data_IF_849336669214
#
_entry.id   IF_849336669214
#
_cell.length_a   1.000
_cell.length_b   1.000
_cell.length_c   1.000
_cell.angle_alpha   90.00
_cell.angle_beta   90.00
_cell.angle_gamma   90.00
#
_symmetry.space_group_name_H-M   'P 1'
#
loop_
_entity.id
_entity.type
_entity.pdbx_description
1 polymer ?
#
# COMPACT_ATOMS: atom_id res chain seq x y z
N UNK A 1 -10.14 -7.92 -8.02
CA UNK A 1 -11.23 -7.76 -6.53
C UNK A 1 -12.48 -8.67 -7.13
N UNK A 2 -13.08 -8.81 -8.60
CA UNK A 2 -14.20 -9.35 -9.25
C UNK A 2 -14.36 -10.84 -8.62
N UNK A 3 -13.51 -11.65 -8.26
CA UNK A 3 -13.68 -13.17 -7.95
C UNK A 3 -14.37 -13.18 -6.65
N UNK A 4 -14.32 -12.24 -5.85
CA UNK A 4 -14.64 -12.15 -4.32
C UNK A 4 -16.59 -11.79 -4.67
N UNK A 5 -16.70 -10.86 -5.09
CA UNK A 5 -17.99 -10.05 -5.38
C UNK A 5 -18.63 -11.32 -6.01
N UNK A 6 -17.97 -12.21 -7.27
CA UNK A 6 -18.68 -13.24 -7.79
C UNK A 6 -19.28 -14.52 -6.62
N UNK A 7 -18.30 -14.86 -5.58
CA UNK A 7 -18.36 -15.75 -4.82
C UNK A 7 -19.30 -15.06 -3.72
N UNK A 8 -19.65 -13.98 -3.16
CA UNK A 8 -20.82 -13.34 -2.66
C UNK A 8 -20.97 -11.82 -2.41
N UNK A 9 -21.88 -11.74 -3.18
CA UNK A 9 -22.81 -10.20 -3.78
C UNK A 9 -22.34 -9.23 -2.49
N UNK A 10 -22.45 -9.34 -1.30
CA UNK A 10 -22.41 -8.56 -0.36
C UNK A 10 -21.02 -8.19 -0.20
N UNK A 11 -20.80 -6.53 -0.92
CA UNK A 11 -20.02 -5.70 -0.92
C UNK A 11 -19.18 -5.23 0.79
N UNK A 12 -19.79 -5.20 1.04
CA UNK A 12 -19.78 -4.94 2.51
C UNK A 12 -18.18 -6.09 3.02
N UNK A 13 -18.58 -7.25 2.45
CA UNK A 13 -17.80 -8.48 3.12
C UNK A 13 -16.11 -8.80 2.35
N UNK A 14 -16.23 -8.06 1.27
CA UNK A 14 -14.98 -8.13 -0.14
C UNK A 14 -13.74 -8.03 0.04
N UNK A 15 -13.37 -7.54 1.81
CA UNK A 15 -11.87 -7.64 2.51
C UNK A 15 -11.92 -8.09 3.67
N UNK A 16 -13.19 -9.33 3.75
CA UNK A 16 -13.56 -9.96 5.34
C UNK A 16 -12.73 -11.88 4.97
N UNK A 17 -11.42 -11.55 6.45
CA UNK A 17 -10.67 -12.62 6.34
C UNK A 17 -11.56 -13.87 6.81
N UNK A 18 -13.12 -13.63 7.47
CA UNK A 18 -13.86 -14.74 7.56
C UNK A 18 -14.51 -14.85 6.59
N UNK A 19 -14.92 -14.26 5.83
CA UNK A 19 -15.53 -14.67 4.34
C UNK A 19 -14.73 -15.42 3.27
N UNK A 20 -13.91 -14.98 3.17
CA UNK A 20 -12.78 -15.07 1.89
C UNK A 20 -11.20 -15.40 2.40
N UNK A 21 -10.58 -15.57 3.53
CA UNK A 21 -9.18 -15.92 4.12
C UNK A 21 -8.79 -14.63 4.20
N UNK A 22 -7.37 -14.83 4.82
CA UNK A 22 -6.32 -13.78 4.68
C UNK A 22 -6.04 -13.66 3.05
N UNK A 23 -5.64 -12.74 2.98
CA UNK A 23 -5.10 -12.16 1.41
C UNK A 23 -3.59 -12.78 1.27
N UNK A 24 -3.37 -13.51 -0.25
CA UNK A 24 -2.46 -14.20 -0.44
C UNK A 24 -1.13 -13.48 0.02
N UNK A 25 -1.43 -12.34 -0.34
CA UNK A 25 -0.03 -10.70 0.13
C UNK A 25 0.18 -10.89 1.70
N UNK A 26 1.28 -10.93 2.31
CA UNK A 26 1.71 -11.00 3.78
C UNK A 26 1.55 -10.14 4.34
N UNK A 27 0.30 -10.26 5.52
CA UNK A 27 0.27 -9.08 6.22
C UNK A 27 1.36 -8.81 7.03
N UNK A 28 1.73 -6.95 6.71
CA UNK A 28 2.54 -6.13 7.88
C UNK A 28 1.65 -6.34 9.18
N UNK A 29 2.11 -5.82 10.36
CA UNK A 29 1.86 -6.15 12.08
C UNK A 29 2.61 -5.39 12.07
N UNK A 30 1.78 -3.99 13.02
CA UNK A 30 2.75 -3.29 13.66
C UNK A 30 1.77 -2.64 14.57
N UNK A 31 2.31 -1.98 16.16
CA UNK A 31 1.67 -1.50 16.54
C UNK A 31 1.53 0.25 15.98
N UNK A 32 0.38 1.02 16.42
CA UNK A 32 0.88 2.56 16.30
C UNK A 32 1.57 3.08 16.86
N UNK A 33 1.91 4.01 15.83
CA UNK A 33 3.09 4.99 16.08
C UNK A 33 4.49 4.12 16.02
N UNK A 34 4.43 2.71 15.26
CA UNK A 34 6.25 2.15 15.14
C UNK A 34 6.58 2.84 14.35
N UNK A 35 8.22 2.78 14.00
CA UNK A 35 8.57 3.48 13.12
C UNK A 35 8.57 2.51 11.87
N UNK A 36 7.71 2.50 10.71
CA UNK A 36 7.83 1.55 9.73
C UNK A 36 8.81 2.47 8.50
N UNK A 37 9.33 1.27 7.71
CA UNK A 37 10.04 1.97 5.99
C UNK A 37 9.48 1.29 5.47
N UNK A 38 8.80 1.59 4.03
CA UNK A 38 8.51 0.95 2.90
C UNK A 38 9.53 0.97 2.35
N UNK A 39 9.82 -0.30 1.26
CA UNK A 39 11.62 -0.90 0.63
C UNK A 39 10.74 -0.85 -1.06
N UNK A 40 10.98 0.06 -1.83
CA UNK A 40 10.49 -0.46 -3.33
C UNK A 40 11.74 -0.56 -4.19
N UNK A 41 11.58 -1.67 -4.91
CA UNK A 41 12.16 -2.08 -5.82
C UNK A 41 12.28 -2.71 -6.57
N UNK A 42 12.18 -1.57 -8.27
CA UNK A 42 11.41 -1.93 -9.64
C UNK A 42 13.14 -2.44 -10.05
N UNK A 43 12.69 -3.48 -10.61
CA UNK A 43 14.18 -4.37 -11.62
C UNK A 43 13.77 -3.73 -13.24
N UNK A 44 14.26 -4.44 -14.08
CA UNK A 44 13.92 -4.32 -15.05
C UNK A 44 12.80 -4.55 -16.17
N UNK A 45 11.43 -4.15 -15.68
CA UNK A 45 10.13 -4.44 -16.57
C UNK A 45 9.77 -2.82 -16.76
N UNK A 46 9.16 -3.05 -18.04
CA UNK A 46 8.91 -1.95 -18.39
C UNK A 46 7.45 -1.38 -17.98
N UNK A 47 6.48 -2.20 -17.63
CA UNK A 47 5.65 -1.38 -16.55
C UNK A 47 5.98 -0.71 -15.53
N UNK A 48 5.18 0.47 -15.09
CA UNK A 48 5.17 0.79 -14.32
C UNK A 48 4.43 0.72 -13.32
N UNK A 49 4.53 0.96 -11.48
CA UNK A 49 4.01 0.45 -10.67
C UNK A 49 3.47 1.80 -9.63
N UNK A 50 2.14 2.07 -9.32
CA UNK A 50 1.81 2.93 -8.42
C UNK A 50 1.68 2.07 -6.62
N UNK A 51 3.04 2.65 -6.10
CA UNK A 51 2.51 2.01 -4.30
C UNK A 51 1.22 2.87 -3.51
N UNK A 52 0.77 2.35 -3.32
CA UNK A 52 -0.33 2.88 -2.47
C UNK A 52 -0.44 2.29 -1.06
N UNK A 53 -0.70 2.90 0.04
CA UNK A 53 -1.22 2.18 1.22
C UNK A 53 -2.05 3.33 1.70
N UNK A 54 -3.33 2.95 2.05
CA UNK A 54 -4.37 3.26 2.25
C UNK A 54 -4.05 4.18 3.82
N UNK A 55 -4.18 5.30 4.07
CA UNK A 55 -4.74 6.08 5.21
C UNK A 55 -3.02 6.72 5.41
N UNK A 56 -2.14 6.40 4.78
CA UNK A 56 -0.63 6.64 4.97
C UNK A 56 -0.31 7.50 3.76
N UNK A 57 0.84 8.48 4.05
CA UNK A 57 1.80 8.98 3.01
C UNK A 57 3.43 9.05 3.37
N UNK A 58 3.97 9.53 2.52
CA UNK A 58 5.17 9.77 2.40
C UNK A 58 5.93 10.91 1.75
N UNK A 59 7.26 11.04 2.05
CA UNK A 59 7.99 11.90 2.02
C UNK A 59 9.10 10.71 0.31
N UNK A 60 9.06 11.20 -0.80
CA UNK A 60 9.84 10.53 -1.42
C UNK A 60 11.30 11.12 -1.62
N UNK A 61 11.74 12.33 -1.05
CA UNK A 61 12.81 12.78 -0.68
C UNK A 61 13.35 12.60 0.78
N UNK A 62 13.20 11.70 1.41
CA UNK A 62 13.27 11.19 2.23
C UNK A 62 13.96 12.21 3.45
N UNK A 63 15.11 12.69 3.28
CA UNK A 63 16.23 13.31 3.54
C UNK A 63 16.22 15.36 3.97
N UNK A 64 14.89 15.21 2.45
CA UNK A 64 15.01 16.72 2.37
C UNK A 64 13.57 17.13 3.58
N UNK A 65 13.37 17.76 4.41
CA UNK A 65 12.43 17.96 5.46
C UNK A 65 11.45 18.43 4.59
N UNK A 66 11.12 19.41 3.40
CA UNK A 66 10.50 20.53 2.80
C UNK A 66 9.97 19.80 1.59
N UNK A 67 10.40 18.57 1.30
CA UNK A 67 9.77 17.39 0.50
C UNK A 67 8.30 17.32 0.63
N UNK A 68 7.75 17.38 -0.63
CA UNK A 68 6.07 17.28 -0.79
C UNK A 68 5.72 15.46 0.18
N UNK A 69 4.41 15.63 0.89
CA UNK A 69 3.94 14.45 1.46
C UNK A 69 3.17 14.11 -0.06
N UNK A 70 3.29 12.69 0.00
CA UNK A 70 2.29 12.43 -1.03
C UNK A 70 1.49 10.82 -0.88
N UNK A 71 0.61 10.04 -1.15
CA UNK A 71 -0.29 9.43 -0.43
C UNK A 71 -0.31 7.89 -1.98
N UNK A 72 0.44 8.20 -2.54
CA UNK A 72 1.10 7.21 -4.03
C UNK A 72 2.38 7.59 -4.48
N UNK A 73 3.33 6.75 -5.01
CA UNK A 73 4.60 6.80 -5.46
C UNK A 73 4.55 6.08 -7.08
N UNK A 74 4.68 6.28 -7.84
CA UNK A 74 5.44 6.23 -9.08
C UNK A 74 6.34 5.82 -9.13
N UNK A 75 6.72 4.30 -9.37
CA UNK A 75 8.06 3.43 -9.57
C UNK A 75 8.02 2.89 -10.56
N UNK A 76 9.67 3.41 -12.09
CA UNK A 76 9.56 2.78 -12.89
C UNK A 76 10.88 2.34 -13.44
N UNK A 77 11.12 2.21 -14.04
CA UNK A 77 12.47 1.10 -14.33
C UNK A 77 13.49 1.43 -13.30
N UNK A 78 14.05 0.43 -12.87
CA UNK A 78 15.14 1.19 -12.34
C UNK A 78 15.34 1.87 -11.20
N UNK A 79 14.05 1.69 -10.80
CA UNK A 79 13.63 2.75 -9.18
C UNK A 79 14.36 2.03 -8.13
N UNK A 80 14.40 3.11 -7.17
CA UNK A 80 14.38 2.70 -5.30
C UNK A 80 13.74 3.49 -4.65
N UNK A 81 12.79 3.26 -3.80
CA UNK A 81 12.39 3.81 -3.03
C UNK A 81 12.66 3.33 -1.70
N UNK A 82 12.82 4.59 -0.26
CA UNK A 82 12.84 4.11 0.88
C UNK A 82 11.94 5.31 1.71
N UNK A 83 10.58 4.63 1.71
CA UNK A 83 9.33 5.17 2.18
C UNK A 83 8.97 4.95 3.89
N UNK A 84 10.05 6.44 4.44
CA UNK A 84 9.51 5.95 5.92
C UNK A 84 8.19 6.24 6.30
N UNK A 85 7.80 5.97 7.12
CA UNK A 85 6.42 6.18 7.63
C UNK A 85 6.37 5.93 9.22
N UNK A 86 5.03 5.65 9.84
CA UNK A 86 4.59 5.89 11.15
C UNK A 86 3.43 4.77 10.62
N UNK A 87 3.27 3.42 11.89
CA UNK A 87 2.23 2.77 11.57
C UNK A 87 0.86 3.35 12.34
N UNK A 88 -0.57 3.47 11.39
CA UNK A 88 -1.40 4.45 12.03
C UNK A 88 -1.54 5.35 11.20
N UNK A 89 -0.66 5.62 9.86
CA UNK A 89 -0.49 7.12 8.78
C UNK A 89 -0.37 8.21 10.19
N UNK A 90 -0.14 9.20 9.01
CA UNK A 90 -0.59 10.69 9.82
C UNK A 90 -1.64 11.01 10.96
N UNK A 91 -2.64 9.73 10.90
CA UNK A 91 -3.29 9.74 11.59
C UNK A 91 -3.82 9.35 13.50
N UNK A 92 -2.23 8.29 13.41
CA UNK A 92 -1.96 7.09 14.25
C UNK A 92 -3.21 6.13 14.42
N UNK A 93 -3.84 5.99 13.78
CA UNK A 93 -5.28 4.86 14.20
C UNK A 93 -5.03 3.76 13.56
N UNK A 94 -5.17 2.77 14.79
CA UNK A 94 -5.31 1.71 14.96
C UNK A 94 -6.72 0.98 13.55
N UNK A 95 -5.90 -0.07 12.96
CA UNK A 95 -6.97 -0.51 11.91
C UNK A 95 -6.16 -1.81 11.01
N UNK A 96 -6.64 -2.31 9.52
CA UNK A 96 -6.09 -2.70 9.13
C UNK A 96 -5.97 -1.38 7.49
N UNK A 97 -4.97 -1.47 7.21
CA UNK A 97 -4.61 -0.74 6.31
C UNK A 97 -4.66 -1.52 4.15
N UNK A 98 -5.05 -1.25 3.32
CA UNK A 98 -4.36 -1.87 2.47
C UNK A 98 -3.79 -0.90 1.43
N UNK A 99 -2.51 -2.00 1.01
CA UNK A 99 -1.75 -1.66 -0.12
C UNK A 99 -1.43 -2.59 -0.82
N UNK A 100 -1.37 -1.63 -2.20
CA UNK A 100 -2.17 -2.35 -3.59
C UNK A 100 -1.03 -0.88 -4.92
N UNK A 101 -0.98 -1.84 -5.87
CA UNK A 101 -0.81 -1.14 -7.41
C UNK A 101 -2.08 -0.56 -7.68
N UNK A 102 -1.74 0.84 -7.36
CA UNK A 102 -3.25 1.96 -7.69
C UNK A 102 -3.04 2.09 -9.66
N UNK A 103 -2.06 1.50 -10.10
CA UNK A 103 -2.62 1.34 -11.49
C UNK A 103 -3.55 0.68 -11.71
N UNK A 104 -4.88 0.89 -12.51
CA UNK A 104 -5.98 0.60 -13.48
C UNK A 104 -5.43 -0.79 -14.05
N UNK A 105 -5.77 -3.06 -13.77
CA UNK A 105 -4.99 -3.45 -14.33
C UNK A 105 -6.38 -2.97 -16.25
N UNK A 106 -5.66 -2.98 -17.12
CA UNK A 106 -5.90 -3.36 -18.14
C UNK A 106 -6.53 -4.74 -18.44
N UNK A 107 -7.78 -4.95 -18.16
CA UNK A 107 -8.31 -6.17 -19.05
C UNK A 107 -10.11 -6.10 -19.31
#
# INVERSE_FOLDING_TARGET
>A
MTARLVNNKDGSKIFSSKEHGDPATPMLKAYVGDNIVFRLLAGMQNETHTFVVSGHGYRPERYDRDSRVTNSIHVGIAERYDLPSKAGGFQQMAGDYIYYNGEPLNI
#
